data_IF_222236730572
#
_entry.id   IF_222236730572
#
_cell.length_a   1.000
_cell.length_b   1.000
_cell.length_c   1.000
_cell.angle_alpha   90.00
_cell.angle_beta   90.00
_cell.angle_gamma   90.00
#
_symmetry.space_group_name_H-M   'P 1'
#
loop_
_entity.id
_entity.type
_entity.pdbx_description
1 polymer ?
#
# COMPACT_ATOMS: atom_id res chain seq x y z
N UNK A 1 0.69 17.38 -13.30
CA UNK A 1 0.33 16.21 -13.08
C UNK A 1 1.19 14.69 -13.69
N UNK A 2 2.66 15.08 -14.09
CA UNK A 2 3.80 14.50 -14.43
C UNK A 2 4.52 13.91 -13.89
N UNK A 3 4.55 14.10 -12.41
CA UNK A 3 5.74 13.29 -11.58
C UNK A 3 4.98 11.91 -10.64
N UNK A 4 3.41 11.91 -10.54
CA UNK A 4 2.70 10.83 -10.49
C UNK A 4 2.50 9.65 -10.78
N UNK A 5 2.43 9.86 -12.51
CA UNK A 5 2.91 8.84 -13.32
C UNK A 5 3.81 8.13 -13.53
N UNK A 6 5.38 9.08 -13.21
CA UNK A 6 5.97 8.45 -12.92
C UNK A 6 6.78 7.35 -12.07
N UNK A 7 6.33 8.21 -10.73
CA UNK A 7 6.12 7.80 -9.05
C UNK A 7 5.55 6.57 -8.74
N UNK A 8 4.29 5.90 -9.54
CA UNK A 8 3.48 4.88 -9.61
C UNK A 8 4.22 3.13 -9.67
N UNK A 9 4.77 3.48 -11.03
CA UNK A 9 5.98 2.27 -11.17
C UNK A 9 6.81 1.95 -10.04
N UNK A 10 7.33 2.71 -9.69
CA UNK A 10 8.66 2.83 -8.32
C UNK A 10 8.23 2.61 -7.15
N UNK A 11 6.70 2.79 -6.59
CA UNK A 11 6.07 2.96 -5.10
C UNK A 11 5.28 1.83 -5.59
N UNK A 12 5.14 0.93 -6.81
CA UNK A 12 4.52 -0.46 -6.64
C UNK A 12 5.43 -1.43 -6.80
N UNK A 13 6.73 -0.85 -6.91
CA UNK A 13 7.79 -2.21 -6.81
C UNK A 13 8.49 -2.21 -5.39
N UNK A 14 7.99 -1.06 -4.80
CA UNK A 14 8.25 -1.16 -3.27
C UNK A 14 8.03 -1.68 -2.22
N UNK A 15 6.40 -1.70 -2.96
CA UNK A 15 5.28 -2.12 -1.97
C UNK A 15 5.57 -4.26 -1.92
N UNK A 16 6.25 -4.21 -2.83
CA UNK A 16 6.96 -5.78 -2.87
C UNK A 16 8.14 -6.39 -2.06
N UNK A 17 8.76 -5.14 -1.38
CA UNK A 17 10.15 -5.42 -0.42
C UNK A 17 9.75 -6.02 0.25
N UNK A 18 10.40 -7.15 1.05
CA UNK A 18 10.30 -7.49 2.42
C UNK A 18 11.06 -6.71 3.42
N UNK A 19 11.54 -5.55 2.99
CA UNK A 19 11.71 -4.35 3.85
C UNK A 19 10.55 -3.26 4.64
N UNK A 20 10.19 -3.92 6.18
CA UNK A 20 8.81 -3.17 6.42
C UNK A 20 8.56 -1.43 6.23
N UNK A 21 9.86 -0.78 6.35
CA UNK A 21 9.81 0.54 6.31
C UNK A 21 9.46 0.74 4.70
N UNK A 22 10.34 0.35 3.94
CA UNK A 22 9.80 0.55 2.53
C UNK A 22 8.79 0.25 1.99
N UNK A 23 8.03 -0.76 2.67
CA UNK A 23 6.24 -1.20 2.50
C UNK A 23 5.48 0.34 3.04
N UNK A 24 5.90 0.87 4.24
CA UNK A 24 5.61 1.67 5.20
C UNK A 24 5.56 2.57 4.38
N UNK A 25 6.48 3.07 3.61
CA UNK A 25 6.95 4.82 3.10
C UNK A 25 5.99 4.67 1.83
N UNK A 26 6.26 3.45 0.86
CA UNK A 26 5.34 3.07 -0.13
C UNK A 26 4.00 3.33 -0.33
N UNK A 27 3.10 3.04 0.79
CA UNK A 27 1.91 3.35 1.38
C UNK A 27 1.63 4.30 1.28
N UNK A 28 2.49 4.96 2.02
CA UNK A 28 2.13 6.45 2.50
C UNK A 28 2.05 7.05 1.43
N UNK A 29 3.61 7.52 0.36
CA UNK A 29 3.35 7.88 -0.82
C UNK A 29 2.08 7.69 -1.63
N UNK A 30 1.79 6.20 -1.75
CA UNK A 30 0.36 5.83 -2.83
C UNK A 30 -0.91 6.12 -2.03
N UNK A 31 -0.91 6.79 -0.32
CA UNK A 31 -2.37 7.58 -0.03
C UNK A 31 -1.86 8.88 -0.29
N UNK A 32 -0.87 9.63 -0.44
CA UNK A 32 -0.61 10.89 -0.77
C UNK A 32 -1.13 11.91 -2.47
N UNK A 33 -0.83 10.22 -2.71
CA UNK A 33 -1.20 10.33 -4.08
C UNK A 33 -3.08 10.75 -4.76
N UNK A 34 -3.63 9.57 -3.44
CA UNK A 34 -4.97 10.17 -3.93
C UNK A 34 -5.53 9.52 -5.30
N UNK A 35 -6.19 9.61 -5.56
CA UNK A 35 -7.01 9.12 -7.17
C UNK A 35 -5.89 8.36 -8.44
N UNK A 36 -5.15 9.37 -8.02
CA UNK A 36 -4.22 9.30 -8.85
C UNK A 36 -3.21 7.37 -8.83
N UNK A 37 -3.55 7.25 -7.81
CA UNK A 37 -2.71 5.91 -7.24
C UNK A 37 -3.89 5.02 -7.34
N UNK A 38 -4.89 4.91 -8.36
CA UNK A 38 -5.93 3.66 -8.41
C UNK A 38 -5.35 2.62 -9.07
N UNK A 39 -4.68 2.75 -9.95
CA UNK A 39 -3.70 1.56 -10.87
C UNK A 39 -2.97 0.58 -9.67
N UNK A 40 -2.81 1.26 -8.31
CA UNK A 40 -1.99 0.50 -7.43
C UNK A 40 -2.74 -0.16 -6.58
N UNK A 41 -3.84 -0.25 -6.51
CA UNK A 41 -5.40 -0.86 -5.66
C UNK A 41 -4.86 -2.13 -5.76
N UNK A 42 -4.85 -3.13 -6.56
CA UNK A 42 -5.00 -4.87 -6.49
C UNK A 42 -3.08 -4.72 -5.82
N UNK A 43 -2.51 -4.03 -6.24
CA UNK A 43 -0.78 -4.46 -5.18
C UNK A 43 -0.33 -4.14 -3.98
N UNK A 44 -1.09 -3.33 -3.35
CA UNK A 44 -1.79 -2.64 -2.25
C UNK A 44 -2.38 -3.59 -1.72
N UNK A 45 -3.09 -4.38 -2.27
CA UNK A 45 -4.16 -5.63 -1.20
C UNK A 45 -3.26 -6.71 -1.48
N UNK A 46 -2.39 -7.31 -2.07
CA UNK A 46 -1.64 -8.22 -2.54
C UNK A 46 -0.46 -7.91 -1.44
N UNK A 47 -0.05 -6.70 -1.08
CA UNK A 47 1.26 -6.34 -0.25
C UNK A 47 0.38 -6.57 1.27
N UNK A 48 -0.99 -6.48 1.27
CA UNK A 48 -1.45 -6.22 2.90
C UNK A 48 -1.78 -7.80 2.87
N UNK A 49 -2.19 -8.18 2.13
CA UNK A 49 -2.43 -10.21 2.53
C UNK A 49 -0.67 -10.53 2.87
N UNK A 50 0.13 -10.45 2.09
CA UNK A 50 1.73 -11.10 2.17
C UNK A 50 2.11 -10.46 3.74
N UNK A 51 1.31 -9.22 4.27
CA UNK A 51 1.63 -9.09 5.70
C UNK A 51 0.84 -10.15 6.42
N UNK A 52 -0.51 -10.51 6.01
CA UNK A 52 -1.02 -11.48 6.96
C UNK A 52 -1.48 -13.04 6.84
N UNK A 53 -0.19 -12.90 6.02
CA UNK A 53 0.45 -14.84 5.62
C UNK A 53 0.51 -15.51 7.34
N UNK A 54 -0.28 -16.42 7.32
CA UNK A 54 -0.48 -17.26 8.49
C UNK A 54 0.18 -18.00 9.02
N UNK A 55 1.72 -18.33 8.76
CA UNK A 55 2.41 -19.40 8.77
C UNK A 55 2.88 -19.24 9.99
N UNK A 56 2.66 -20.27 10.64
CA UNK A 56 3.32 -20.39 12.09
C UNK A 56 4.84 -20.39 12.61
N UNK A 57 5.36 -19.22 12.50
CA UNK A 57 6.74 -19.49 12.26
C UNK A 57 7.14 -18.51 11.26
N UNK A 58 6.58 -18.26 10.10
CA UNK A 58 6.38 -17.41 9.20
C UNK A 58 5.98 -16.19 9.18
N UNK A 59 5.47 -15.45 10.45
CA UNK A 59 5.41 -14.21 10.56
C UNK A 59 6.61 -13.25 9.93
N UNK A 60 6.41 -12.89 8.89
CA UNK A 60 7.53 -11.79 8.75
C UNK A 60 7.73 -10.57 9.67
N UNK A 61 6.43 -10.11 10.22
CA UNK A 61 6.59 -9.13 10.98
C UNK A 61 5.60 -9.92 12.42
N UNK A 62 6.82 -10.16 13.09
CA UNK A 62 7.02 -10.65 14.43
C UNK A 62 7.73 -9.51 14.73
N UNK A 63 7.43 -8.36 15.10
CA UNK A 63 7.95 -7.27 16.14
C UNK A 63 6.83 -6.14 16.59
N UNK A 64 6.65 -5.43 17.36
CA UNK A 64 5.68 -5.16 18.12
C UNK A 64 5.45 -3.37 18.05
N UNK A 65 5.69 -2.87 16.39
CA UNK A 65 5.48 -1.65 16.50
C UNK A 65 5.43 -1.32 14.53
N UNK A 66 5.62 -2.15 13.47
CA UNK A 66 6.06 -1.97 12.72
C UNK A 66 4.91 -2.44 11.50
N UNK A 67 4.49 -3.63 11.69
CA UNK A 67 3.07 -4.33 10.85
C UNK A 67 1.46 -3.90 11.45
N UNK A 68 1.43 -2.91 12.44
CA UNK A 68 0.66 -2.02 12.54
C UNK A 68 0.27 -0.99 11.62
N UNK A 69 1.35 -0.17 11.48
CA UNK A 69 1.46 0.96 11.00
C UNK A 69 1.51 1.07 9.27
N UNK A 70 1.97 -0.07 8.81
CA UNK A 70 2.58 -0.80 7.51
C UNK A 70 0.40 -0.64 7.43
N UNK A 71 0.21 -2.32 7.75
CA UNK A 71 -1.22 -2.49 8.20
C UNK A 71 -2.02 -1.18 7.73
N UNK A 72 -2.06 -0.38 8.60
CA UNK A 72 -3.15 1.09 8.61
C UNK A 72 -2.73 1.63 7.04
N UNK A 73 -1.56 1.98 6.82
CA UNK A 73 -1.26 2.44 5.93
C UNK A 73 -1.73 1.99 4.37
N UNK A 74 -1.40 0.75 4.30
CA UNK A 74 -1.70 0.30 3.23
C UNK A 74 -3.62 0.38 3.05
N UNK A 75 -4.35 0.12 4.34
CA UNK A 75 -5.51 0.12 4.46
C UNK A 75 -6.40 1.55 3.97
N UNK A 76 -5.58 2.36 4.66
CA UNK A 76 -5.90 3.87 4.03
C UNK A 76 -5.51 4.23 2.62
N UNK A 77 -4.60 3.50 2.45
CA UNK A 77 -4.22 4.02 0.42
C UNK A 77 -5.02 3.40 -0.05
N UNK A 78 -5.78 2.35 0.20
CA UNK A 78 -7.08 1.11 -0.42
C UNK A 78 -8.27 2.18 -0.23
N UNK A 79 -8.42 2.70 0.30
CA UNK A 79 -9.94 3.31 1.02
C UNK A 79 -9.61 4.85 0.10
N UNK A 80 -8.36 5.61 -0.17
CA UNK A 80 -8.41 6.38 -0.93
C UNK A 80 -8.46 5.72 -2.50
N UNK A 81 -7.94 5.11 -2.97
CA UNK A 81 -8.03 4.38 -4.22
C UNK A 81 -9.61 3.99 -4.13
N UNK A 82 -10.27 3.50 -3.66
CA UNK A 82 -11.52 3.26 -3.72
C UNK A 82 -12.78 4.10 -3.48
N UNK A 83 -12.69 5.35 -2.62
CA UNK A 83 -13.42 6.35 -2.78
C UNK A 83 -13.43 7.23 -3.61
N UNK A 84 -12.30 7.25 -4.36
CA UNK A 84 -11.92 7.89 -5.88
C UNK A 84 -13.19 7.21 -6.73
N UNK A 85 -13.17 5.61 -6.75
CA UNK A 85 -13.88 5.02 -7.70
C UNK A 85 -15.54 5.24 -7.64
N UNK A 86 -16.48 5.88 -6.22
CA UNK A 86 -17.35 6.08 -6.07
C UNK A 86 -17.30 7.89 -6.40
N UNK A 87 -16.99 8.34 -6.22
CA UNK A 87 -16.86 9.88 -6.66
C UNK A 87 -17.17 10.21 -8.23
N UNK A 88 -16.86 9.51 -9.36
CA UNK A 88 -16.84 9.56 -10.39
C UNK A 88 -18.26 9.33 -10.77
N UNK A 89 -19.36 9.06 -10.10
CA UNK A 89 -20.95 8.72 -10.90
C UNK A 89 -22.18 9.77 -10.65
N UNK A 90 -21.56 11.22 -9.81
CA UNK A 90 -21.83 12.40 -9.45
C UNK A 90 -21.90 13.37 -10.56
#
# INVERSE_FOLDING_TARGET
HGEAARAIPTLLHALTSPEPRLVLQAARSVYFLGEAAQPAAEQLENARRSLESTEPGNRRYRDFNYSSFAGWALEAALINCHAAAENDFE
#
